data_IF_646780737623
#
_entry.id   IF_646780737623
#
_cell.length_a   1.000
_cell.length_b   1.000
_cell.length_c   1.000
_cell.angle_alpha   90.00
_cell.angle_beta   90.00
_cell.angle_gamma   90.00
#
_symmetry.space_group_name_H-M   'P 1'
#
loop_
_entity.id
_entity.type
_entity.pdbx_description
1 polymer ?
#
# COMPACT_ATOMS: atom_id res chain seq x y z
N UNK A 1 21.72 -15.88 -5.61
CA UNK A 1 22.74 -14.92 -5.28
C UNK A 1 22.50 -13.39 -5.75
N UNK A 2 22.62 -12.26 -5.56
CA UNK A 2 23.48 -11.64 -4.30
C UNK A 2 22.68 -11.46 -3.39
N UNK A 3 23.08 -12.00 -1.84
CA UNK A 3 22.88 -11.45 -1.06
C UNK A 3 23.94 -10.53 -0.37
N UNK A 4 24.10 -9.06 -0.39
CA UNK A 4 24.85 -8.55 0.46
C UNK A 4 24.27 -7.29 0.56
N UNK A 5 23.61 -6.89 1.69
CA UNK A 5 23.03 -5.92 2.11
C UNK A 5 24.23 -5.33 3.24
N UNK A 6 25.29 -4.26 2.53
CA UNK A 6 26.46 -3.93 2.76
C UNK A 6 26.10 -3.59 4.73
N UNK A 7 26.09 -4.23 5.37
CA UNK A 7 25.82 -3.92 6.69
C UNK A 7 25.72 -4.88 8.06
N UNK A 8 26.23 -6.29 8.00
CA UNK A 8 26.65 -7.39 8.84
C UNK A 8 25.16 -7.72 9.28
N UNK A 9 23.65 -7.71 8.51
CA UNK A 9 22.67 -8.25 8.99
C UNK A 9 22.28 -9.35 7.73
N UNK A 10 22.23 -10.68 8.71
CA UNK A 10 21.72 -11.84 8.33
C UNK A 10 20.09 -11.74 7.68
N UNK A 11 20.12 -12.61 6.38
CA UNK A 11 19.25 -11.86 5.40
C UNK A 11 18.28 -13.05 5.61
N UNK A 12 17.07 -13.11 5.53
CA UNK A 12 16.15 -14.29 5.19
C UNK A 12 15.06 -13.51 4.59
N UNK A 13 14.36 -14.12 3.26
CA UNK A 13 12.91 -13.98 2.46
C UNK A 13 11.87 -14.23 3.51
N UNK A 14 11.42 -13.08 3.51
CA UNK A 14 9.63 -13.69 4.89
C UNK A 14 8.42 -13.78 3.81
N UNK A 15 8.46 -13.35 2.45
CA UNK A 15 7.49 -13.39 0.91
C UNK A 15 6.71 -12.44 0.85
N UNK A 16 5.82 -12.42 1.05
CA UNK A 16 4.84 -11.31 0.17
C UNK A 16 4.94 -11.45 -1.75
N UNK A 17 3.85 -10.17 -1.66
CA UNK A 17 3.44 -10.22 -3.65
C UNK A 17 4.65 -10.06 -4.07
N UNK A 18 5.94 -9.10 -3.87
CA UNK A 18 6.60 -8.31 -4.96
C UNK A 18 8.35 -8.74 -4.72
N UNK A 19 8.35 -9.89 -3.54
CA UNK A 19 9.65 -10.14 -3.75
C UNK A 19 10.27 -9.36 -2.91
N UNK A 20 10.56 -8.37 -2.26
CA UNK A 20 11.55 -7.54 -2.07
C UNK A 20 11.52 -7.14 -0.45
N UNK A 21 10.82 -8.02 0.68
CA UNK A 21 10.69 -8.15 1.76
C UNK A 21 11.92 -9.24 2.16
N UNK A 22 12.75 -8.66 3.61
CA UNK A 22 13.30 -9.87 4.34
C UNK A 22 13.41 -9.23 5.69
N UNK A 23 13.38 -10.65 6.71
CA UNK A 23 14.24 -10.09 7.88
C UNK A 23 15.61 -10.34 7.62
N UNK A 24 15.70 -8.46 8.94
CA UNK A 24 17.45 -8.52 8.49
C UNK A 24 17.38 -9.61 10.61
N UNK A 25 18.98 -9.67 10.94
CA UNK A 25 19.18 -10.37 12.01
C UNK A 25 20.91 -9.80 12.26
N UNK A 26 20.72 -8.84 13.70
CA UNK A 26 21.90 -8.93 13.77
C UNK A 26 22.17 -8.66 15.62
N UNK A 27 23.08 -9.72 15.75
CA UNK A 27 23.28 -9.36 17.46
C UNK A 27 21.89 -9.44 18.09
N UNK A 28 21.04 -10.47 17.90
CA UNK A 28 20.02 -10.90 17.99
C UNK A 28 18.87 -9.68 17.94
N UNK A 29 18.90 -9.30 17.53
CA UNK A 29 18.24 -7.49 17.03
C UNK A 29 17.35 -8.34 15.73
N UNK A 30 16.10 -7.97 15.58
CA UNK A 30 15.53 -8.53 14.05
C UNK A 30 14.80 -7.27 13.70
N UNK A 31 14.92 -6.68 12.22
CA UNK A 31 14.37 -5.75 11.40
C UNK A 31 13.35 -6.12 10.16
N UNK A 32 12.88 -5.68 9.88
CA UNK A 32 12.01 -5.74 8.52
C UNK A 32 12.91 -4.85 7.24
N UNK A 33 13.05 -5.34 6.49
CA UNK A 33 13.83 -4.99 5.32
C UNK A 33 12.91 -5.01 4.03
N UNK A 34 12.86 -4.01 3.57
CA UNK A 34 11.69 -3.88 2.26
C UNK A 34 12.74 -3.09 0.98
N UNK A 35 13.10 -3.42 0.55
CA UNK A 35 13.77 -3.00 -0.78
C UNK A 35 13.08 -2.43 -1.86
N UNK A 36 13.06 -0.71 -1.99
CA UNK A 36 12.06 0.06 -3.11
C UNK A 36 10.97 0.73 -2.17
N UNK A 37 10.66 0.49 -1.09
CA UNK A 37 9.25 0.82 -0.73
C UNK A 37 9.13 2.48 -1.09
N UNK A 38 7.87 2.69 -1.10
CA UNK A 38 6.84 3.99 -1.41
C UNK A 38 8.25 5.14 -0.49
N UNK A 39 8.28 6.21 -0.95
CA UNK A 39 8.65 7.21 -0.15
C UNK A 39 7.13 7.54 0.82
N UNK A 40 6.09 7.51 1.10
CA UNK A 40 5.15 7.69 1.59
C UNK A 40 5.33 6.90 2.84
N UNK A 41 5.71 5.99 2.60
CA UNK A 41 5.68 4.85 4.24
C UNK A 41 6.77 5.57 5.31
N UNK A 42 7.83 6.74 5.18
CA UNK A 42 8.01 7.76 5.74
C UNK A 42 7.21 8.47 6.63
N UNK A 43 6.11 8.56 6.18
CA UNK A 43 5.29 9.47 6.52
C UNK A 43 4.16 9.01 7.30
N UNK A 44 3.82 7.47 6.98
CA UNK A 44 2.94 6.84 7.94
C UNK A 44 3.24 6.40 8.70
N UNK A 45 4.83 5.88 8.80
CA UNK A 45 5.57 5.32 10.24
C UNK A 45 5.46 7.04 11.30
N UNK A 46 5.78 8.27 10.85
CA UNK A 46 6.03 9.19 11.83
C UNK A 46 4.55 9.70 12.18
N UNK A 47 3.63 8.92 11.54
CA UNK A 47 2.02 9.01 11.89
C UNK A 47 1.62 8.22 13.00
N UNK A 48 2.64 7.42 13.21
CA UNK A 48 2.38 5.91 14.07
C UNK A 48 1.38 4.81 13.05
N UNK A 49 1.17 5.11 11.86
CA UNK A 49 0.10 3.99 11.20
C UNK A 49 0.39 2.64 10.61
N UNK A 50 2.27 2.60 10.62
CA UNK A 50 2.78 1.32 10.15
C UNK A 50 3.76 1.26 11.08
N UNK A 51 4.56 0.29 11.27
CA UNK A 51 6.10 0.15 12.28
C UNK A 51 6.84 0.67 11.79
N UNK A 52 7.45 0.92 13.00
CA UNK A 52 8.60 2.24 13.03
C UNK A 52 9.58 2.29 12.00
N UNK A 53 9.83 3.24 11.19
CA UNK A 53 11.10 3.10 10.25
C UNK A 53 12.29 3.84 11.32
N UNK A 54 13.17 2.76 11.22
CA UNK A 54 14.97 3.05 11.67
C UNK A 54 15.73 3.53 10.52
N UNK A 55 15.83 3.14 9.56
CA UNK A 55 16.48 4.02 8.61
C UNK A 55 16.17 4.05 7.52
N UNK A 56 16.78 4.57 6.34
CA UNK A 56 16.81 4.21 5.03
C UNK A 56 17.74 4.26 4.26
N UNK A 57 18.28 3.67 3.46
CA UNK A 57 19.53 3.41 2.70
C UNK A 57 19.72 3.60 1.25
N UNK A 58 20.29 3.97 0.82
CA UNK A 58 20.23 3.76 -0.76
C UNK A 58 21.91 2.51 -0.94
N UNK A 59 21.72 1.97 -1.58
CA UNK A 59 22.62 0.81 -1.74
C UNK A 59 23.35 1.34 -3.20
N UNK A 60 24.38 0.80 -3.47
CA UNK A 60 25.47 1.20 -4.18
C UNK A 60 24.95 0.43 -5.58
N UNK A 61 23.93 -0.23 -5.52
CA UNK A 61 23.47 -0.89 -7.13
C UNK A 61 22.29 0.64 -7.40
N UNK A 62 21.97 0.99 -6.62
CA UNK A 62 21.07 1.73 -6.55
C UNK A 62 19.25 1.99 -5.71
N UNK A 63 19.14 0.38 -5.75
CA UNK A 63 17.82 0.58 -4.94
C UNK A 63 18.24 1.01 -3.16
N UNK A 64 16.90 1.17 -3.16
CA UNK A 64 16.59 1.79 -1.90
C UNK A 64 16.05 1.22 -0.60
N UNK A 65 17.15 0.74 0.76
CA UNK A 65 16.68 -0.22 1.40
C UNK A 65 15.96 0.71 2.84
N UNK A 66 14.84 -0.11 3.35
CA UNK A 66 14.19 0.43 4.10
C UNK A 66 14.15 -0.37 5.69
N UNK A 67 14.53 -0.13 6.45
CA UNK A 67 14.23 -0.59 7.78
C UNK A 67 13.10 -0.34 8.75
N UNK A 68 12.63 -1.08 9.25
CA UNK A 68 11.37 -1.06 10.04
C UNK A 68 11.82 -1.85 11.21
N UNK A 69 10.76 -1.76 12.43
CA UNK A 69 10.85 -2.52 13.63
C UNK A 69 10.10 -3.99 13.18
N UNK A 70 10.91 -4.80 13.49
CA UNK A 70 10.28 -5.86 13.45
C UNK A 70 9.02 -6.33 14.44
N UNK A 71 7.92 -6.14 14.14
CA UNK A 71 6.54 -6.65 14.94
C UNK A 71 6.50 -8.61 14.66
N UNK A 72 6.01 -9.06 15.84
CA UNK A 72 5.50 -10.29 15.86
C UNK A 72 3.87 -10.27 15.86
N UNK A 73 3.66 -10.40 14.83
CA UNK A 73 1.67 -10.36 14.30
C UNK A 73 1.25 -11.63 13.35
N UNK A 74 -0.23 -11.44 13.35
CA UNK A 74 -0.36 -12.93 12.87
C UNK A 74 -1.54 -11.60 11.67
N UNK A 75 -1.81 -12.43 10.22
CA UNK A 75 -3.00 -11.86 9.64
C UNK A 75 -4.05 -12.35 10.41
N UNK A 76 -5.28 -11.23 10.16
CA UNK A 76 -6.68 -11.05 10.71
C UNK A 76 -7.35 -12.07 9.86
N UNK A 77 -8.22 -12.64 10.73
CA UNK A 77 -9.40 -13.63 10.78
C UNK A 77 -10.53 -12.27 9.66
N UNK A 78 -11.37 -12.84 8.99
CA UNK A 78 -12.69 -12.27 7.99
C UNK A 78 -13.11 -11.28 9.11
N UNK A 79 -13.72 -12.36 10.10
CA UNK A 79 -14.45 -11.50 11.64
C UNK A 79 -13.64 -10.23 11.98
N UNK A 80 -12.67 -10.77 12.44
CA UNK A 80 -11.49 -9.58 13.00
C UNK A 80 -11.37 -8.02 11.83
N UNK A 81 -11.63 -8.26 10.51
CA UNK A 81 -11.24 -7.29 10.08
C UNK A 81 -12.39 -5.86 9.94
N UNK A 82 -13.83 -6.86 11.00
CA UNK A 82 -14.75 -5.93 11.12
C UNK A 82 -14.64 -5.32 12.46
N UNK A 83 -13.24 -5.25 13.07
CA UNK A 83 -13.51 -4.96 14.41
C UNK A 83 -13.25 -2.62 14.44
N UNK A 84 -13.30 -2.71 15.43
CA UNK A 84 -13.51 -0.93 15.83
C UNK A 84 -11.76 -0.60 15.17
N UNK A 85 -10.54 -1.31 15.56
CA UNK A 85 -9.51 -1.00 15.77
C UNK A 85 -9.27 -0.90 14.36
N UNK A 86 -9.99 -2.04 13.37
CA UNK A 86 -9.58 -1.54 11.78
C UNK A 86 -10.24 -0.18 11.27
N UNK A 87 -11.68 -0.67 12.07
CA UNK A 87 -12.07 0.82 11.38
C UNK A 87 -11.40 2.35 11.77
N UNK A 88 -11.33 2.60 13.34
CA UNK A 88 -10.75 3.25 13.45
C UNK A 88 -9.43 3.94 12.53
N UNK A 89 -8.42 2.60 12.43
CA UNK A 89 -7.35 2.63 11.87
C UNK A 89 -7.70 3.44 10.15
N UNK A 90 -8.72 3.51 9.34
CA UNK A 90 -9.08 3.03 8.12
C UNK A 90 -9.55 4.85 8.21
N UNK A 91 -10.42 5.02 9.54
CA UNK A 91 -10.68 6.09 9.49
C UNK A 91 -9.76 7.70 9.79
N UNK A 92 -8.40 7.20 11.02
CA UNK A 92 -7.17 7.95 10.93
C UNK A 92 -6.93 8.07 9.45
N UNK A 93 -6.39 7.02 8.80
CA UNK A 93 -5.96 7.63 7.45
C UNK A 93 -6.99 7.91 6.36
N UNK A 94 -7.77 8.27 6.11
CA UNK A 94 -9.03 8.25 5.68
C UNK A 94 -9.21 10.05 5.82
N UNK A 95 -9.43 10.44 6.83
CA UNK A 95 -9.56 11.84 7.12
C UNK A 95 -8.51 12.58 8.16
N UNK A 96 -7.55 12.28 7.46
CA UNK A 96 -5.90 13.17 7.48
C UNK A 96 -6.22 13.72 6.58
N UNK A 97 -6.27 15.24 6.72
CA UNK A 97 -5.54 15.80 6.17
C UNK A 97 -4.13 16.24 5.67
N UNK A 98 -3.01 15.79 7.06
CA UNK A 98 -1.79 16.02 6.68
C UNK A 98 -1.31 14.96 6.01
N UNK A 99 -2.08 13.57 5.97
CA UNK A 99 -1.38 12.57 5.00
C UNK A 99 -1.47 12.91 3.37
N UNK A 100 -3.28 13.48 3.64
CA UNK A 100 -3.44 13.37 2.03
C UNK A 100 -2.59 15.01 1.66
N UNK A 101 -2.25 16.04 2.02
CA UNK A 101 -1.05 17.08 1.22
C UNK A 101 0.44 16.28 1.42
N UNK A 102 0.28 15.46 2.41
CA UNK A 102 2.30 14.85 2.31
C UNK A 102 1.88 13.79 1.12
N UNK A 103 0.98 12.95 0.65
CA UNK A 103 0.80 11.74 -0.27
C UNK A 103 1.03 13.11 -1.91
N UNK A 104 0.13 14.02 -1.62
CA UNK A 104 0.35 14.61 -2.80
C UNK A 104 1.81 15.81 -3.46
N UNK A 105 2.30 16.23 -2.35
CA UNK A 105 3.89 16.22 -2.23
C UNK A 105 4.57 15.47 -3.32
N UNK A 106 4.56 13.98 -2.70
CA UNK A 106 5.61 12.90 -3.05
C UNK A 106 4.94 12.71 -4.98
N UNK A 107 3.54 13.36 -4.92
CA UNK A 107 3.17 13.17 -6.16
C UNK A 107 2.85 11.79 -6.52
N UNK A 108 2.06 11.11 -5.29
CA UNK A 108 1.12 10.16 -5.17
C UNK A 108 -0.03 9.67 -6.23
N UNK A 109 -0.62 8.63 -6.70
CA UNK A 109 -0.98 8.59 -7.28
C UNK A 109 -2.28 8.53 -7.04
N UNK A 110 -3.48 9.14 -7.70
CA UNK A 110 -4.46 9.50 -7.81
C UNK A 110 -5.91 8.91 -8.82
N UNK A 111 -6.62 8.58 -8.28
CA UNK A 111 -7.48 7.64 -8.41
C UNK A 111 -8.98 8.38 -8.42
N UNK A 112 -9.39 9.02 -9.67
CA UNK A 112 -10.70 9.45 -9.87
C UNK A 112 -11.59 8.69 -10.40
N UNK A 113 -13.30 8.61 -10.32
CA UNK A 113 -14.05 8.13 -10.66
C UNK A 113 -13.70 7.56 -12.61
N UNK A 114 -13.35 8.93 -13.13
CA UNK A 114 -13.35 8.75 -14.54
C UNK A 114 -11.92 8.02 -14.58
N UNK A 115 -10.41 7.97 -13.95
CA UNK A 115 -9.69 7.05 -14.31
C UNK A 115 -10.05 5.61 -14.16
N UNK A 116 -11.07 5.27 -13.28
CA UNK A 116 -11.23 4.03 -12.93
C UNK A 116 -11.83 3.37 -14.08
N UNK A 117 -12.59 4.17 -14.53
CA UNK A 117 -13.50 3.78 -15.78
C UNK A 117 -12.49 3.43 -17.19
N UNK A 118 -11.60 4.64 -17.03
CA UNK A 118 -10.52 4.55 -18.22
C UNK A 118 -10.12 3.27 -18.05
N UNK A 119 -9.13 3.11 -16.81
CA UNK A 119 -8.49 1.52 -16.83
C UNK A 119 -9.32 0.53 -16.48
N UNK A 120 -10.84 0.41 -16.61
CA UNK A 120 -10.77 -0.62 -16.59
C UNK A 120 -11.81 -1.20 -17.91
N UNK A 121 -11.57 -0.06 -18.57
CA UNK A 121 -11.99 -0.03 -20.39
C UNK A 121 -10.20 -0.11 -21.06
N UNK A 122 -9.47 0.22 -20.66
CA UNK A 122 -8.20 -0.11 -21.28
C UNK A 122 -7.38 -1.83 -21.47
N UNK A 123 -8.12 -2.23 -19.85
CA UNK A 123 -7.68 -3.31 -19.56
C UNK A 123 -8.79 -4.20 -19.76
N UNK A 124 -9.82 -4.10 -20.10
CA UNK A 124 -10.71 -5.30 -20.48
C UNK A 124 -10.29 -5.93 -21.80
N UNK A 125 -10.19 -7.38 -21.51
CA UNK A 125 -10.01 -8.33 -22.75
C UNK A 125 -11.02 -8.00 -23.83
N UNK A 126 -10.48 -8.26 -25.08
CA UNK A 126 -11.97 -7.99 -26.08
C UNK A 126 -12.42 -8.93 -26.79
N UNK A 127 -12.45 -10.08 -25.62
CA UNK A 127 -13.64 -11.08 -25.36
C UNK A 127 -14.71 -10.67 -24.97
N UNK A 128 -14.44 -9.75 -23.28
CA UNK A 128 -15.31 -9.22 -22.73
C UNK A 128 -15.63 -8.11 -23.00
N UNK A 129 -15.93 -7.61 -23.96
CA UNK A 129 -16.23 -5.73 -24.66
C UNK A 129 -18.05 -6.25 -24.84
N UNK A 130 -18.29 -7.02 -25.06
CA UNK A 130 -19.57 -7.68 -25.85
C UNK A 130 -20.13 -7.96 -24.22
N UNK A 131 -19.54 -8.30 -23.39
CA UNK A 131 -20.24 -8.81 -22.05
C UNK A 131 -21.64 -8.28 -21.61
N UNK A 132 -22.58 -8.64 -22.20
CA UNK A 132 -23.73 -7.61 -21.80
C UNK A 132 -23.72 -7.43 -19.77
N UNK A 133 -23.49 -8.24 -18.97
CA UNK A 133 -24.14 -7.66 -17.59
C UNK A 133 -22.63 -7.32 -17.47
N UNK A 134 -21.66 -7.37 -18.05
CA UNK A 134 -20.48 -5.68 -18.01
C UNK A 134 -20.65 -4.36 -18.39
N UNK A 135 -21.30 -5.03 -19.39
CA UNK A 135 -21.79 -3.48 -20.02
C UNK A 135 -23.29 -3.17 -19.02
N UNK A 136 -23.73 -3.27 -18.43
CA UNK A 136 -25.31 -2.88 -17.82
C UNK A 136 -24.39 -2.39 -16.44
N UNK A 137 -23.54 -2.99 -15.78
CA UNK A 137 -22.62 -2.57 -15.22
C UNK A 137 -22.04 -1.48 -15.08
N UNK A 138 -21.06 -0.98 -15.99
CA UNK A 138 -20.31 -0.15 -16.41
C UNK A 138 -21.15 1.27 -16.61
N UNK A 139 -22.72 0.86 -17.33
CA UNK A 139 -23.20 1.84 -17.75
C UNK A 139 -23.77 2.40 -16.61
N UNK A 140 -23.98 1.98 -15.67
CA UNK A 140 -24.13 2.04 -14.07
C UNK A 140 -23.50 2.99 -13.54
N UNK A 141 -22.45 2.52 -13.53
CA UNK A 141 -21.38 3.64 -12.81
C UNK A 141 -20.95 4.42 -13.34
N UNK A 142 -20.84 4.54 -14.54
CA UNK A 142 -20.72 6.03 -15.31
C UNK A 142 -22.31 6.60 -15.25
N UNK A 143 -23.21 6.17 -15.38
CA UNK A 143 -24.67 7.23 -14.67
C UNK A 143 -24.34 7.84 -13.57
N UNK A 144 -24.09 7.12 -12.55
CA UNK A 144 -23.85 7.57 -11.23
C UNK A 144 -22.82 8.06 -11.05
N UNK A 145 -21.62 8.24 -11.50
CA UNK A 145 -20.40 9.47 -11.54
C UNK A 145 -21.00 10.95 -10.60
N UNK A 146 -22.11 11.60 -11.28
CA UNK A 146 -22.50 12.86 -10.86
C UNK A 146 -22.61 12.31 -9.59
N UNK A 147 -22.96 11.40 -9.06
CA UNK A 147 -23.89 11.17 -7.19
C UNK A 147 -22.67 11.10 -6.30
N UNK A 148 -21.44 11.65 -6.67
CA UNK A 148 -19.72 11.42 -5.90
C UNK A 148 -18.99 12.65 -6.40
N UNK A 149 -19.33 13.33 -7.01
CA UNK A 149 -18.79 14.43 -8.07
C UNK A 149 -18.38 15.18 -7.03
N UNK A 150 -18.93 15.72 -5.74
CA UNK A 150 -18.64 16.78 -5.05
C UNK A 150 -17.91 16.09 -3.70
N UNK A 151 -17.45 14.55 -3.63
CA UNK A 151 -16.34 14.35 -2.91
C UNK A 151 -15.04 14.38 -2.50
N UNK A 152 -14.22 15.28 -1.86
CA UNK A 152 -13.51 15.63 -1.48
C UNK A 152 -12.54 14.49 -1.54
N UNK A 153 -10.64 14.48 -2.14
CA UNK A 153 -10.09 13.40 -2.12
C UNK A 153 -9.52 12.77 -0.79
N UNK A 154 -9.24 11.91 -0.28
CA UNK A 154 -8.71 11.42 0.80
C UNK A 154 -7.52 9.77 0.21
N UNK A 155 -6.82 9.84 1.28
CA UNK A 155 -6.22 8.87 1.23
C UNK A 155 -6.40 7.28 1.21
N UNK A 156 -6.19 6.72 0.98
CA UNK A 156 -6.91 5.01 0.34
C UNK A 156 -5.65 4.37 0.52
N UNK A 157 -5.83 2.83 1.27
CA UNK A 157 -4.88 2.18 1.37
C UNK A 157 -4.71 1.07 -0.22
N UNK A 158 -5.89 1.38 -0.86
CA UNK A 158 -5.42 0.91 -2.05
C UNK A 158 -5.37 -1.23 -2.33
N UNK A 159 -5.52 -1.45 -1.33
CA UNK A 159 -5.43 -2.82 -1.14
C UNK A 159 -5.54 -3.57 0.10
N UNK A 160 -6.80 -2.78 0.54
CA UNK A 160 -7.49 -3.29 1.76
C UNK A 160 -7.56 -4.76 2.19
N UNK A 161 -6.61 -6.05 2.62
CA UNK A 161 -6.82 -7.86 3.15
C UNK A 161 -6.43 -7.49 4.21
N UNK A 162 -7.26 -8.89 4.71
CA UNK A 162 -7.03 -9.17 6.20
C UNK A 162 -5.16 -9.58 6.47
N UNK A 163 -4.69 -9.72 5.28
CA UNK A 163 -3.38 -10.23 5.46
C UNK A 163 -2.21 -8.87 5.37
N UNK A 164 -2.64 -7.59 5.02
CA UNK A 164 -2.29 -6.46 5.00
C UNK A 164 -2.52 -5.35 6.33
#
# INVERSE_FOLDING_TARGET
MEYNMDSGWDLHPIGGDTGQAYMGVKDHERVFLKRNASPFLAVLSGEGITPKLIWTKRAGNGDVITAQEWLSGRSLTKEEMGSVEVIELLKQIHQSPNLLQMLQQIQGEEYSTQKFIDEYLNNLQSGLQTHRFLNEVLNYLIETIPLVSEVGKTVCHGDLDRRN
#
